data_IF_524686257957
#
_entry.id   IF_524686257957
#
_cell.length_a   1.000
_cell.length_b   1.000
_cell.length_c   1.000
_cell.angle_alpha   90.00
_cell.angle_beta   90.00
_cell.angle_gamma   90.00
#
_symmetry.space_group_name_H-M   'P 1'
#
loop_
_entity.id
_entity.type
_entity.pdbx_description
1 polymer ?
2 polymer ?
3 non-polymer ?
4 non-polymer ?
5 water ?
#
# COMPACT_ATOMS: atom_id res chain seq x y z
N UNK A 1 20.08 -1.13 6.68
CA UNK A 1 19.50 0.10 6.13
C UNK A 1 20.35 0.68 4.99
N UNK A 2 19.70 0.94 3.87
CA UNK A 2 20.32 1.51 2.68
C UNK A 2 19.43 2.66 2.12
N UNK A 3 19.97 3.45 1.16
CA UNK A 3 19.20 4.55 0.57
C UNK A 3 17.98 4.10 -0.22
N UNK A 4 18.00 2.90 -0.80
CA UNK A 4 16.87 2.42 -1.57
C UNK A 4 15.66 2.15 -0.70
N UNK A 5 15.85 1.58 0.47
CA UNK A 5 14.72 1.33 1.36
C UNK A 5 14.32 2.61 2.13
N UNK A 6 15.26 3.51 2.38
CA UNK A 6 14.96 4.77 3.04
C UNK A 6 14.11 5.63 2.10
N UNK A 7 14.50 5.72 0.80
CA UNK A 7 13.71 6.45 -0.19
C UNK A 7 12.35 5.77 -0.42
N UNK A 8 12.33 4.44 -0.38
CA UNK A 8 11.11 3.66 -0.49
C UNK A 8 10.14 4.01 0.62
N UNK A 9 10.63 4.08 1.88
CA UNK A 9 9.85 4.45 3.06
C UNK A 9 9.35 5.89 3.00
N UNK A 10 10.23 6.83 2.57
CA UNK A 10 9.91 8.25 2.45
C UNK A 10 8.87 8.47 1.34
N UNK A 11 8.95 7.68 0.25
CA UNK A 11 8.01 7.74 -0.87
C UNK A 11 6.63 7.24 -0.43
N UNK A 12 6.61 6.20 0.42
CA UNK A 12 5.37 5.62 0.97
C UNK A 12 4.72 6.63 1.93
N UNK A 13 5.50 7.25 2.84
CA UNK A 13 4.97 8.26 3.76
C UNK A 13 4.47 9.47 2.95
N UNK A 14 5.18 9.85 1.84
CA UNK A 14 4.73 10.94 0.97
C UNK A 14 3.34 10.61 0.38
N UNK A 15 3.13 9.39 -0.20
CA UNK A 15 1.85 8.97 -0.75
C UNK A 15 0.73 9.10 0.29
N UNK A 16 0.94 8.58 1.50
CA UNK A 16 -0.02 8.61 2.61
C UNK A 16 -0.36 10.06 3.02
N UNK A 17 0.64 10.97 3.05
CA UNK A 17 0.37 12.36 3.42
C UNK A 17 -0.29 13.17 2.25
N UNK A 18 0.03 12.85 0.98
CA UNK A 18 -0.59 13.47 -0.20
C UNK A 18 -2.10 13.23 -0.14
N UNK A 19 -2.51 11.96 0.03
CA UNK A 19 -3.91 11.59 0.10
C UNK A 19 -4.62 12.16 1.31
N UNK A 20 -4.01 12.05 2.50
CA UNK A 20 -4.65 12.56 3.72
C UNK A 20 -4.87 14.08 3.67
N UNK A 21 -3.91 14.84 3.15
CA UNK A 21 -4.02 16.31 3.02
C UNK A 21 -4.96 16.71 1.90
N UNK A 22 -5.09 15.86 0.85
CA UNK A 22 -6.00 16.16 -0.25
C UNK A 22 -7.44 16.12 0.27
N UNK A 23 -7.83 15.03 0.94
CA UNK A 23 -9.16 14.89 1.50
C UNK A 23 -9.44 15.96 2.57
N UNK A 24 -8.51 16.15 3.53
CA UNK A 24 -8.66 17.12 4.61
C UNK A 24 -8.88 18.54 4.13
N UNK A 25 -7.98 19.09 3.28
CA UNK A 25 -8.09 20.48 2.78
C UNK A 25 -9.28 20.70 1.86
N UNK A 26 -9.55 19.77 0.93
CA UNK A 26 -10.67 19.92 -0.01
C UNK A 26 -12.04 19.58 0.59
N UNK A 27 -12.07 18.96 1.79
CA UNK A 27 -13.28 18.50 2.50
C UNK A 27 -14.07 17.47 1.66
N UNK A 28 -13.39 16.72 0.79
CA UNK A 28 -14.06 15.77 -0.09
C UNK A 28 -13.18 14.61 -0.43
N UNK A 29 -13.76 13.40 -0.49
CA UNK A 29 -13.08 12.17 -0.87
C UNK A 29 -13.58 11.66 -2.23
N UNK A 30 -13.95 12.57 -3.15
CA UNK A 30 -14.45 12.21 -4.46
C UNK A 30 -13.35 11.57 -5.28
N UNK A 31 -13.67 10.50 -5.97
CA UNK A 31 -12.70 9.78 -6.79
C UNK A 31 -11.82 8.80 -6.05
N UNK A 32 -11.89 8.78 -4.69
CA UNK A 32 -11.06 7.90 -3.86
C UNK A 32 -11.80 6.62 -3.47
N UNK A 33 -11.16 5.45 -3.68
CA UNK A 33 -11.69 4.16 -3.29
C UNK A 33 -11.52 3.96 -1.78
N UNK A 34 -12.65 3.89 -1.09
CA UNK A 34 -12.63 3.62 0.34
C UNK A 34 -12.17 2.22 0.61
N UNK A 35 -12.54 1.27 -0.27
CA UNK A 35 -12.20 -0.14 -0.15
C UNK A 35 -10.70 -0.38 -0.09
N UNK A 36 -9.89 0.34 -0.92
CA UNK A 36 -8.42 0.23 -0.93
C UNK A 36 -7.88 0.66 0.38
N UNK A 37 -8.40 1.76 0.96
CA UNK A 37 -7.97 2.27 2.27
C UNK A 37 -8.31 1.31 3.42
N UNK A 38 -9.42 0.57 3.33
CA UNK A 38 -9.75 -0.45 4.35
C UNK A 38 -8.72 -1.57 4.28
N UNK A 39 -8.30 -1.95 3.03
CA UNK A 39 -7.31 -2.98 2.80
C UNK A 39 -5.92 -2.53 3.28
N UNK A 40 -5.50 -1.28 3.01
CA UNK A 40 -4.22 -0.79 3.49
C UNK A 40 -4.21 -0.67 5.06
N UNK A 41 -5.36 -0.33 5.69
CA UNK A 41 -5.44 -0.31 7.16
C UNK A 41 -5.28 -1.71 7.73
N UNK A 42 -5.90 -2.69 7.06
CA UNK A 42 -5.82 -4.09 7.43
C UNK A 42 -4.38 -4.59 7.27
N UNK A 43 -3.63 -4.09 6.25
CA UNK A 43 -2.23 -4.47 6.04
C UNK A 43 -1.37 -4.06 7.25
N UNK A 44 -1.37 -2.76 7.61
CA UNK A 44 -0.61 -2.27 8.75
C UNK A 44 -1.05 -2.95 10.07
N UNK A 45 -2.35 -3.17 10.25
CA UNK A 45 -2.87 -3.85 11.45
C UNK A 45 -2.32 -5.29 11.61
N UNK A 46 -2.33 -6.10 10.53
CA UNK A 46 -1.84 -7.49 10.59
C UNK A 46 -0.31 -7.63 10.52
N UNK A 47 0.38 -6.62 9.92
CA UNK A 47 1.84 -6.65 9.78
C UNK A 47 2.57 -6.20 11.02
N UNK A 48 2.05 -5.15 11.69
CA UNK A 48 2.72 -4.52 12.82
C UNK A 48 2.30 -5.00 14.21
N UNK A 49 1.71 -6.20 14.30
CA UNK A 49 1.41 -6.80 15.60
C UNK A 49 2.72 -7.11 16.38
N UNK A 50 3.86 -7.24 15.66
CA UNK A 50 5.17 -7.44 16.25
C UNK A 50 5.60 -6.25 17.10
N UNK A 51 4.93 -5.07 17.00
CA UNK A 51 5.24 -3.91 17.87
C UNK A 51 5.22 -4.34 19.37
N UNK A 52 4.46 -5.42 19.70
CA UNK A 52 4.30 -5.99 21.04
C UNK A 52 5.36 -7.06 21.39
N UNK A 53 6.15 -7.52 20.43
CA UNK A 53 7.14 -8.58 20.63
C UNK A 53 8.57 -8.18 20.26
N UNK A 54 8.74 -7.13 19.47
CA UNK A 54 10.05 -6.76 18.96
C UNK A 54 10.32 -5.28 18.92
N UNK A 55 11.58 -4.92 19.15
CA UNK A 55 12.04 -3.54 19.01
C UNK A 55 13.23 -3.54 18.06
N UNK A 56 13.07 -2.96 16.85
CA UNK A 56 14.18 -2.89 15.91
C UNK A 56 14.90 -1.55 16.08
N UNK A 57 14.15 -0.44 16.11
CA UNK A 57 14.71 0.90 16.32
C UNK A 57 13.61 1.92 16.60
N UNK A 58 13.99 3.14 17.05
CA UNK A 58 13.04 4.24 17.28
C UNK A 58 12.35 4.60 15.94
N UNK A 59 13.12 4.60 14.83
CA UNK A 59 12.60 4.92 13.51
C UNK A 59 11.62 3.87 13.09
N UNK A 60 11.95 2.59 13.26
CA UNK A 60 11.03 1.51 12.89
C UNK A 60 9.72 1.56 13.71
N UNK A 61 9.81 1.81 15.03
CA UNK A 61 8.61 1.91 15.86
C UNK A 61 7.76 3.14 15.43
N UNK A 62 8.40 4.29 15.26
CA UNK A 62 7.73 5.53 14.87
C UNK A 62 7.03 5.41 13.53
N UNK A 63 7.71 4.84 12.52
CA UNK A 63 7.13 4.66 11.19
C UNK A 63 5.87 3.75 11.28
N UNK A 64 5.94 2.65 12.03
CA UNK A 64 4.80 1.76 12.25
C UNK A 64 3.60 2.53 12.83
N UNK A 65 3.80 3.26 13.96
CA UNK A 65 2.75 4.04 14.60
C UNK A 65 2.18 5.11 13.65
N UNK A 66 3.03 5.76 12.84
CA UNK A 66 2.60 6.81 11.91
C UNK A 66 1.72 6.21 10.79
N UNK A 67 2.17 5.09 10.18
CA UNK A 67 1.43 4.38 9.14
C UNK A 67 0.05 3.94 9.67
N UNK A 68 -0.02 3.33 10.88
CA UNK A 68 -1.29 2.91 11.47
C UNK A 68 -2.22 4.14 11.67
N UNK A 69 -1.72 5.22 12.33
CA UNK A 69 -2.49 6.42 12.61
C UNK A 69 -3.02 7.08 11.35
N UNK A 70 -2.19 7.22 10.30
CA UNK A 70 -2.60 7.86 9.05
C UNK A 70 -3.58 7.03 8.26
N UNK A 71 -3.44 5.72 8.31
CA UNK A 71 -4.31 4.77 7.65
C UNK A 71 -5.71 4.79 8.30
N UNK A 72 -5.77 4.72 9.63
CA UNK A 72 -7.04 4.79 10.34
C UNK A 72 -7.72 6.17 10.16
N UNK A 73 -6.93 7.28 10.10
CA UNK A 73 -7.45 8.62 9.92
C UNK A 73 -8.04 8.79 8.52
N UNK A 74 -7.39 8.22 7.47
CA UNK A 74 -7.90 8.25 6.10
C UNK A 74 -9.23 7.48 5.98
N UNK A 75 -9.34 6.27 6.60
CA UNK A 75 -10.59 5.51 6.61
C UNK A 75 -11.67 6.33 7.35
N UNK A 76 -11.34 6.96 8.47
CA UNK A 76 -12.28 7.82 9.18
C UNK A 76 -12.83 9.00 8.30
N UNK A 77 -11.96 9.67 7.52
CA UNK A 77 -12.40 10.76 6.66
C UNK A 77 -13.33 10.30 5.54
N UNK A 78 -13.05 9.17 4.93
CA UNK A 78 -13.88 8.65 3.84
C UNK A 78 -15.23 8.10 4.33
N UNK A 79 -15.21 7.22 5.35
CA UNK A 79 -16.44 6.56 5.79
C UNK A 79 -17.24 7.27 6.89
N UNK A 80 -16.69 8.30 7.55
CA UNK A 80 -17.45 9.00 8.58
C UNK A 80 -17.55 10.52 8.35
N UNK A 81 -16.41 11.25 8.41
CA UNK A 81 -16.42 12.69 8.29
C UNK A 81 -16.91 13.25 6.92
N UNK A 82 -16.32 12.78 5.82
CA UNK A 82 -16.70 13.27 4.49
C UNK A 82 -17.44 12.22 3.69
N UNK A 83 -18.30 11.42 4.37
CA UNK A 83 -19.05 10.35 3.73
C UNK A 83 -20.06 10.85 2.67
N UNK A 84 -20.45 12.11 2.75
CA UNK A 84 -21.36 12.71 1.78
C UNK A 84 -20.72 12.74 0.36
N UNK A 85 -19.38 12.83 0.29
CA UNK A 85 -18.69 12.87 -1.00
C UNK A 85 -18.08 11.51 -1.40
N UNK A 86 -18.33 10.44 -0.63
CA UNK A 86 -17.80 9.12 -0.98
C UNK A 86 -18.64 8.52 -2.07
N UNK A 87 -17.99 8.19 -3.18
CA UNK A 87 -18.64 7.64 -4.35
C UNK A 87 -18.80 6.12 -4.25
N UNK A 88 -19.73 5.68 -3.42
CA UNK A 88 -20.00 4.26 -3.22
C UNK A 88 -20.46 3.52 -4.46
N UNK A 89 -21.20 4.22 -5.33
CA UNK A 89 -21.72 3.67 -6.59
C UNK A 89 -20.62 3.28 -7.58
N UNK A 90 -19.44 3.92 -7.49
CA UNK A 90 -18.34 3.61 -8.42
C UNK A 90 -17.22 2.80 -7.78
N UNK A 91 -17.19 2.69 -6.43
CA UNK A 91 -16.20 1.90 -5.71
C UNK A 91 -16.87 0.54 -5.45
N UNK A 92 -17.10 -0.23 -6.52
CA UNK A 92 -17.82 -1.49 -6.47
C UNK A 92 -16.96 -2.75 -6.58
N UNK A 93 -15.62 -2.68 -6.37
CA UNK A 93 -14.79 -3.91 -6.44
C UNK A 93 -15.24 -4.86 -5.33
N UNK A 94 -15.44 -6.14 -5.65
CA UNK A 94 -15.83 -7.13 -4.64
C UNK A 94 -14.55 -7.62 -3.93
N UNK A 95 -14.20 -6.98 -2.82
CA UNK A 95 -13.00 -7.18 -2.01
C UNK A 95 -12.89 -8.60 -1.39
N UNK A 96 -14.00 -9.34 -1.31
CA UNK A 96 -14.00 -10.72 -0.78
C UNK A 96 -13.25 -11.69 -1.71
N UNK A 97 -13.11 -11.35 -3.01
CA UNK A 97 -12.28 -12.14 -3.94
C UNK A 97 -10.78 -11.93 -3.68
N UNK A 98 -10.40 -10.93 -2.84
CA UNK A 98 -9.03 -10.66 -2.47
C UNK A 98 -8.79 -11.21 -1.06
N UNK A 99 -9.58 -10.79 -0.06
CA UNK A 99 -9.43 -11.21 1.34
C UNK A 99 -9.50 -12.74 1.55
N UNK A 100 -10.58 -13.41 1.11
CA UNK A 100 -10.74 -14.85 1.34
C UNK A 100 -9.57 -15.68 0.70
N UNK A 101 -9.22 -15.54 -0.61
CA UNK A 101 -8.08 -16.31 -1.13
C UNK A 101 -6.73 -15.95 -0.51
N UNK A 102 -6.47 -14.67 -0.26
CA UNK A 102 -5.23 -14.21 0.39
C UNK A 102 -5.10 -14.79 1.82
N UNK A 103 -6.23 -14.95 2.50
CA UNK A 103 -6.30 -15.56 3.82
C UNK A 103 -5.98 -17.05 3.72
N UNK A 104 -6.52 -17.71 2.70
CA UNK A 104 -6.27 -19.12 2.47
C UNK A 104 -4.81 -19.41 2.15
N UNK A 105 -4.20 -18.61 1.25
CA UNK A 105 -2.80 -18.71 0.84
C UNK A 105 -1.81 -18.37 1.98
N UNK A 106 -2.15 -17.46 2.89
CA UNK A 106 -1.25 -17.11 4.00
C UNK A 106 -1.16 -18.26 5.00
N UNK A 107 -2.27 -18.98 5.19
CA UNK A 107 -2.29 -20.15 6.05
C UNK A 107 -1.46 -21.27 5.40
N UNK A 108 -1.54 -21.46 4.06
CA UNK A 108 -0.84 -22.56 3.37
C UNK A 108 0.62 -22.32 2.99
N UNK A 109 0.94 -21.12 2.54
CA UNK A 109 2.28 -20.78 2.10
C UNK A 109 2.84 -19.68 3.01
N UNK A 110 3.66 -20.06 3.99
CA UNK A 110 4.28 -19.14 4.92
C UNK A 110 5.67 -19.67 5.38
N UNK A 111 6.44 -18.88 6.14
CA UNK A 111 7.72 -19.34 6.68
C UNK A 111 7.52 -20.17 7.96
N UNK A 112 6.41 -19.95 8.70
CA UNK A 112 6.15 -20.69 9.93
C UNK A 112 4.66 -20.72 10.26
N UNK A 113 4.15 -21.89 10.66
CA UNK A 113 2.75 -22.09 11.01
C UNK A 113 2.46 -21.64 12.44
N UNK A 114 2.39 -20.32 12.63
CA UNK A 114 2.12 -19.72 13.93
C UNK A 114 1.26 -18.44 13.69
N UNK A 115 0.36 -18.08 14.64
CA UNK A 115 -0.51 -16.92 14.44
C UNK A 115 0.15 -15.62 13.98
N UNK A 116 1.28 -15.22 14.57
CA UNK A 116 1.93 -13.97 14.17
C UNK A 116 2.57 -14.02 12.82
N UNK A 117 3.14 -15.21 12.44
CA UNK A 117 3.78 -15.34 11.13
C UNK A 117 2.76 -15.43 10.01
N UNK A 118 1.63 -16.10 10.25
CA UNK A 118 0.53 -16.25 9.30
C UNK A 118 -0.08 -14.88 9.05
N UNK A 119 -0.31 -14.11 10.11
CA UNK A 119 -0.85 -12.76 10.00
C UNK A 119 0.11 -11.83 9.26
N UNK A 120 1.44 -11.98 9.47
CA UNK A 120 2.42 -11.18 8.75
C UNK A 120 2.33 -11.49 7.24
N UNK A 121 2.25 -12.80 6.89
CA UNK A 121 2.16 -13.27 5.51
C UNK A 121 0.91 -12.75 4.83
N UNK A 122 -0.21 -12.75 5.55
CA UNK A 122 -1.47 -12.23 5.05
C UNK A 122 -1.31 -10.71 4.67
N UNK A 123 -0.56 -9.93 5.45
CA UNK A 123 -0.33 -8.52 5.17
C UNK A 123 0.50 -8.33 3.88
N UNK A 124 1.47 -9.22 3.67
CA UNK A 124 2.33 -9.21 2.47
C UNK A 124 1.54 -9.55 1.16
N UNK A 125 0.67 -10.57 1.21
CA UNK A 125 -0.13 -10.94 0.05
C UNK A 125 -1.22 -9.88 -0.17
N UNK A 126 -1.88 -9.44 0.90
CA UNK A 126 -2.94 -8.44 0.78
C UNK A 126 -2.41 -7.12 0.21
N UNK A 127 -1.21 -6.67 0.62
CA UNK A 127 -0.68 -5.42 0.08
C UNK A 127 -0.42 -5.48 -1.44
N UNK A 128 -0.04 -6.66 -2.00
CA UNK A 128 0.19 -6.85 -3.43
C UNK A 128 -1.00 -6.36 -4.27
N UNK A 129 -2.22 -6.65 -3.80
CA UNK A 129 -3.46 -6.39 -4.50
C UNK A 129 -4.35 -5.32 -3.88
N UNK A 130 -3.87 -4.62 -2.83
CA UNK A 130 -4.66 -3.65 -2.08
C UNK A 130 -5.12 -2.48 -2.90
N UNK A 131 -4.34 -2.05 -3.89
CA UNK A 131 -4.71 -0.92 -4.74
C UNK A 131 -5.71 -1.28 -5.80
N UNK A 132 -5.95 -2.59 -6.08
CA UNK A 132 -6.89 -3.01 -7.14
C UNK A 132 -8.26 -2.26 -7.11
N UNK A 133 -8.97 -2.12 -5.94
CA UNK A 133 -10.22 -1.33 -5.96
C UNK A 133 -10.08 0.13 -6.43
N UNK A 134 -8.95 0.79 -6.19
CA UNK A 134 -8.74 2.17 -6.62
C UNK A 134 -8.49 2.23 -8.13
N UNK A 135 -7.68 1.30 -8.67
CA UNK A 135 -7.41 1.28 -10.12
C UNK A 135 -8.69 0.90 -10.87
N UNK A 136 -9.52 0.02 -10.28
CA UNK A 136 -10.79 -0.41 -10.84
C UNK A 136 -11.81 0.74 -10.89
N UNK A 137 -11.82 1.60 -9.86
CA UNK A 137 -12.70 2.76 -9.77
C UNK A 137 -12.30 3.79 -10.81
N UNK A 138 -11.01 4.01 -11.01
CA UNK A 138 -10.51 4.94 -12.02
C UNK A 138 -10.86 4.47 -13.43
N UNK A 139 -10.75 3.14 -13.71
CA UNK A 139 -11.12 2.61 -15.01
C UNK A 139 -12.63 2.76 -15.25
N UNK A 140 -13.44 2.58 -14.19
CA UNK A 140 -14.90 2.72 -14.27
C UNK A 140 -15.31 4.17 -14.50
N UNK A 141 -14.84 5.11 -13.66
CA UNK A 141 -15.16 6.53 -13.76
C UNK A 141 -14.54 7.20 -15.00
N UNK A 142 -13.45 6.65 -15.51
CA UNK A 142 -12.80 7.19 -16.69
C UNK A 142 -11.45 7.82 -16.39
N UNK A 143 -11.47 9.08 -15.97
CA UNK A 143 -10.26 9.81 -15.63
C UNK A 143 -9.77 9.57 -14.15
N UNK A 144 -8.77 10.36 -13.71
CA UNK A 144 -8.21 10.42 -12.36
C UNK A 144 -7.68 11.85 -12.18
N UNK A 145 -8.00 12.49 -11.03
CA UNK A 145 -7.52 13.85 -10.77
C UNK A 145 -5.98 13.84 -10.64
N UNK A 146 -5.31 14.95 -11.01
CA UNK A 146 -3.85 15.05 -10.95
C UNK A 146 -3.25 14.66 -9.58
N UNK A 147 -3.80 15.16 -8.47
CA UNK A 147 -3.31 14.82 -7.13
C UNK A 147 -3.45 13.33 -6.84
N UNK A 148 -4.52 12.68 -7.36
CA UNK A 148 -4.72 11.24 -7.18
C UNK A 148 -3.64 10.46 -7.94
N UNK A 149 -3.24 10.95 -9.13
CA UNK A 149 -2.18 10.29 -9.90
C UNK A 149 -0.83 10.41 -9.18
N UNK A 150 -0.56 11.55 -8.50
CA UNK A 150 0.69 11.72 -7.77
C UNK A 150 0.75 10.73 -6.61
N UNK A 151 -0.40 10.55 -5.88
CA UNK A 151 -0.52 9.59 -4.79
C UNK A 151 -0.19 8.18 -5.32
N UNK A 152 -0.79 7.78 -6.44
CA UNK A 152 -0.54 6.48 -7.06
C UNK A 152 0.92 6.31 -7.53
N UNK A 153 1.55 7.39 -8.02
CA UNK A 153 2.96 7.33 -8.39
C UNK A 153 3.89 7.05 -7.19
N UNK A 154 3.76 7.80 -6.07
CA UNK A 154 4.62 7.60 -4.91
C UNK A 154 4.34 6.29 -4.20
N UNK A 155 3.11 5.80 -4.25
CA UNK A 155 2.78 4.50 -3.66
C UNK A 155 3.38 3.35 -4.50
N UNK A 156 3.34 3.50 -5.82
CA UNK A 156 3.87 2.49 -6.74
C UNK A 156 5.38 2.46 -6.72
N UNK A 157 6.02 3.64 -6.69
CA UNK A 157 7.48 3.75 -6.62
C UNK A 157 8.03 3.13 -5.31
N UNK A 158 7.27 3.18 -4.22
CA UNK A 158 7.74 2.72 -2.92
C UNK A 158 8.14 1.23 -2.95
N UNK A 159 7.26 0.31 -3.38
CA UNK A 159 7.61 -1.11 -3.41
C UNK A 159 8.60 -1.45 -4.56
N UNK A 160 8.68 -0.59 -5.60
CA UNK A 160 9.67 -0.77 -6.66
C UNK A 160 11.06 -0.54 -6.06
N UNK A 161 11.20 0.48 -5.16
CA UNK A 161 12.44 0.78 -4.46
C UNK A 161 12.80 -0.36 -3.48
N UNK A 162 11.78 -1.02 -2.89
CA UNK A 162 11.99 -2.18 -2.01
C UNK A 162 12.59 -3.36 -2.77
N UNK A 163 12.29 -3.52 -4.06
CA UNK A 163 12.91 -4.57 -4.88
C UNK A 163 14.39 -4.26 -5.03
N UNK A 164 14.77 -2.98 -5.22
CA UNK A 164 16.18 -2.60 -5.30
C UNK A 164 16.86 -2.83 -3.96
N UNK A 165 16.18 -2.49 -2.86
CA UNK A 165 16.64 -2.74 -1.50
C UNK A 165 16.95 -4.25 -1.29
N UNK A 166 16.07 -5.15 -1.77
CA UNK A 166 16.28 -6.58 -1.63
C UNK A 166 17.43 -7.10 -2.45
N UNK A 167 17.75 -6.48 -3.61
CA UNK A 167 18.92 -6.90 -4.40
C UNK A 167 20.18 -6.54 -3.58
N UNK A 168 20.22 -5.29 -3.06
CA UNK A 168 21.29 -4.74 -2.23
C UNK A 168 21.56 -5.65 -1.01
N UNK A 169 20.50 -5.96 -0.22
CA UNK A 169 20.60 -6.79 0.97
C UNK A 169 21.01 -8.22 0.66
N UNK A 170 20.64 -8.74 -0.52
CA UNK A 170 21.05 -10.08 -0.92
C UNK A 170 22.54 -10.09 -1.22
N UNK A 171 23.02 -9.07 -1.94
CA UNK A 171 24.42 -8.95 -2.31
C UNK A 171 25.35 -8.66 -1.11
N UNK A 172 24.99 -7.67 -0.27
CA UNK A 172 25.82 -7.23 0.86
C UNK A 172 25.63 -8.01 2.16
N UNK A 173 24.40 -8.43 2.52
CA UNK A 173 24.25 -9.16 3.79
C UNK A 173 23.66 -10.55 3.67
N UNK A 174 23.65 -11.12 2.46
CA UNK A 174 23.13 -12.47 2.23
C UNK A 174 21.71 -12.71 2.73
N UNK A 175 20.91 -11.64 2.85
CA UNK A 175 19.52 -11.73 3.31
C UNK A 175 18.60 -11.91 2.11
N UNK A 176 17.62 -12.80 2.24
CA UNK A 176 16.66 -13.07 1.17
C UNK A 176 15.33 -13.57 1.73
N UNK A 177 14.21 -12.96 1.30
CA UNK A 177 12.88 -13.40 1.72
C UNK A 177 12.04 -13.55 0.47
N UNK A 178 11.84 -14.80 0.00
CA UNK A 178 11.09 -15.11 -1.21
C UNK A 178 9.61 -14.70 -1.17
N UNK A 179 8.97 -14.72 0.02
CA UNK A 179 7.56 -14.32 0.14
C UNK A 179 7.40 -12.79 -0.11
N UNK A 180 8.26 -11.98 0.50
CA UNK A 180 8.23 -10.54 0.30
C UNK A 180 8.62 -10.21 -1.13
N UNK A 181 9.61 -10.91 -1.70
CA UNK A 181 10.09 -10.64 -3.05
C UNK A 181 9.03 -10.90 -4.12
N UNK A 182 8.45 -12.13 -4.12
CA UNK A 182 7.43 -12.53 -5.09
C UNK A 182 6.23 -11.61 -5.02
N UNK A 183 5.73 -11.36 -3.80
CA UNK A 183 4.60 -10.47 -3.59
C UNK A 183 4.93 -9.03 -4.00
N UNK A 184 6.16 -8.58 -3.77
CA UNK A 184 6.61 -7.26 -4.15
C UNK A 184 6.72 -7.07 -5.66
N UNK A 185 6.97 -8.17 -6.39
CA UNK A 185 7.04 -8.15 -7.85
C UNK A 185 5.60 -8.04 -8.38
N UNK A 186 4.66 -8.82 -7.79
CA UNK A 186 3.25 -8.80 -8.16
C UNK A 186 2.70 -7.39 -7.91
N UNK A 187 3.01 -6.81 -6.73
CA UNK A 187 2.61 -5.45 -6.32
C UNK A 187 3.06 -4.41 -7.35
N UNK A 188 4.32 -4.47 -7.78
CA UNK A 188 4.86 -3.49 -8.73
C UNK A 188 4.35 -3.67 -10.15
N UNK A 189 4.19 -4.96 -10.58
CA UNK A 189 3.69 -5.36 -11.89
C UNK A 189 2.29 -4.74 -12.18
N UNK A 190 1.43 -4.66 -11.15
CA UNK A 190 0.08 -4.10 -11.25
C UNK A 190 0.06 -2.57 -11.49
N UNK A 191 1.21 -1.88 -11.33
CA UNK A 191 1.35 -0.46 -11.61
C UNK A 191 1.87 -0.16 -13.03
N UNK A 192 2.20 -1.19 -13.82
CA UNK A 192 2.77 -1.07 -15.16
C UNK A 192 2.00 -0.11 -16.09
N UNK A 193 0.68 -0.29 -16.22
CA UNK A 193 -0.13 0.59 -17.06
C UNK A 193 -0.26 1.97 -16.50
N UNK A 194 -0.40 2.08 -15.18
CA UNK A 194 -0.47 3.38 -14.55
C UNK A 194 0.81 4.20 -14.79
N UNK A 195 1.99 3.58 -14.63
CA UNK A 195 3.28 4.22 -14.79
C UNK A 195 3.45 4.71 -16.23
N UNK A 196 3.08 3.88 -17.22
CA UNK A 196 3.18 4.26 -18.64
C UNK A 196 2.31 5.48 -18.93
N UNK A 197 1.08 5.49 -18.40
CA UNK A 197 0.14 6.59 -18.58
C UNK A 197 0.55 7.85 -17.80
N UNK A 198 1.15 7.69 -16.61
CA UNK A 198 1.63 8.80 -15.78
C UNK A 198 2.79 9.52 -16.47
N UNK A 199 3.70 8.77 -17.08
CA UNK A 199 4.86 9.32 -17.78
C UNK A 199 4.48 9.95 -19.12
N UNK A 200 3.68 9.23 -19.95
CA UNK A 200 3.29 9.73 -21.28
C UNK A 200 2.21 10.83 -21.26
N UNK A 201 1.26 10.80 -20.30
CA UNK A 201 0.18 11.79 -20.23
C UNK A 201 0.34 12.83 -19.11
N UNK A 202 0.26 12.39 -17.83
CA UNK A 202 0.33 13.25 -16.63
C UNK A 202 1.59 14.13 -16.58
N UNK A 203 2.79 13.54 -16.77
CA UNK A 203 4.03 14.32 -16.77
C UNK A 203 4.17 15.21 -18.04
N UNK A 204 3.27 15.08 -19.03
CA UNK A 204 3.26 15.95 -20.22
C UNK A 204 2.07 16.95 -20.20
N UNK A 205 1.44 17.13 -19.05
CA UNK A 205 0.32 18.06 -18.88
C UNK A 205 -1.02 17.59 -19.43
N UNK A 206 -1.15 16.30 -19.72
CA UNK A 206 -2.39 15.73 -20.24
C UNK A 206 -3.12 14.97 -19.14
N UNK A 207 -4.44 14.75 -19.28
CA UNK A 207 -5.22 14.07 -18.25
C UNK A 207 -5.21 12.55 -18.42
N UNK A 208 -5.31 11.80 -17.30
CA UNK A 208 -5.30 10.34 -17.38
C UNK A 208 -6.62 9.84 -18.02
N UNK A 209 -6.50 8.98 -19.07
CA UNK A 209 -7.62 8.40 -19.83
C UNK A 209 -8.54 9.48 -20.42
N UNK B 2 13.33 -15.56 12.77
CA UNK B 2 12.17 -15.04 12.06
C UNK B 2 11.94 -13.54 12.28
N UNK B 3 13.04 -12.78 12.52
CA UNK B 3 13.01 -11.32 12.74
C UNK B 3 12.59 -10.54 11.49
N UNK B 4 11.53 -9.74 11.58
CA UNK B 4 11.06 -8.93 10.47
C UNK B 4 11.50 -7.48 10.66
N UNK B 5 12.59 -7.08 10.01
CA UNK B 5 13.22 -5.79 10.16
C UNK B 5 12.82 -4.67 9.19
N UNK B 6 11.79 -4.86 8.34
CA UNK B 6 11.34 -3.80 7.42
C UNK B 6 9.85 -3.46 7.58
N UNK B 7 9.43 -2.29 7.12
CA UNK B 7 8.04 -1.87 7.18
C UNK B 7 7.17 -2.51 6.05
X LIG C 1 -9.52 -11.80 -8.76
X LIG C 1 -1.42 -12.33 -4.60
X LIG C 1 -0.12 -12.53 -4.35
X LIG C 1 -8.47 -11.97 -7.66
X LIG C 1 -2.52 -13.35 -4.53
X LIG C 1 0.55 -13.81 -3.93
X LIG C 1 7.40 -21.93 1.16
X LIG C 1 -7.88 -13.40 -7.64
X LIG C 1 -3.85 -12.63 -4.78
X LIG C 1 2.05 -13.69 -4.27
X LIG C 1 -7.31 -13.74 -6.23
X LIG C 1 -5.02 -13.61 -5.06
X LIG C 1 2.91 -14.73 -3.53
X LIG C 1 -6.14 -12.83 -5.82
X LIG C 1 2.83 -16.12 -4.17
X LIG C 1 3.48 -17.18 -3.26
X LIG C 1 5.01 -17.14 -3.31
X LIG C 1 5.56 -17.49 -1.92
X LIG C 1 7.88 -20.04 -0.44
X LIG C 1 6.58 -18.60 -1.92
X LIG C 1 7.84 -20.42 1.08
X LIG C 1 7.11 -19.13 -2.87
X LIG C 1 6.99 -22.16 2.49
X LIG C 1 9.06 -20.19 1.72
X LIG C 1 6.92 -19.01 -0.63
X LIG D 1 -3.43 -10.72 -9.57
X LIG D 1 5.18 -12.32 -10.46
X LIG D 1 6.00 -13.30 -10.08
X LIG D 1 -1.91 -10.60 -9.66
X LIG D 1 3.90 -12.48 -11.25
X LIG D 1 5.79 -14.75 -10.38
X LIG D 1 6.55 -24.38 -1.53
X LIG D 1 -1.39 -10.81 -11.10
X LIG D 1 3.28 -11.10 -11.55
X LIG D 1 6.37 -15.61 -9.27
X LIG D 1 0.13 -10.50 -11.23
X LIG D 1 2.16 -11.18 -12.58
X LIG D 1 6.51 -17.09 -9.72
X LIG D 1 0.83 -11.63 -11.99
X LIG D 1 7.30 -17.90 -8.70
X LIG D 1 6.49 -18.18 -7.42
X LIG D 1 6.95 -19.52 -6.83
X LIG D 1 5.95 -20.09 -5.81
X LIG D 1 7.09 -22.87 -3.53
X LIG D 1 6.36 -21.50 -5.41
X LIG D 1 6.00 -23.24 -2.45
X LIG D 1 6.41 -22.48 -6.13
X LIG D 1 5.55 -24.60 -0.56
X LIG D 1 5.53 -22.14 -1.73
X LIG D 1 6.70 -21.60 -4.07
X LIG E 1 17.44 15.57 -1.78
X LIG E 1 18.40 12.01 2.38
X LIG E 1 19.60 12.49 1.98
X LIG E 1 16.42 14.45 -2.02
X LIG E 1 17.99 10.56 2.52
X LIG E 1 20.81 11.69 1.56
X LIG E 1 26.26 6.00 7.23
X LIG E 1 16.84 13.14 -1.33
X LIG E 1 17.43 9.96 1.20
X LIG E 1 22.01 11.93 2.49
X LIG E 1 15.81 12.01 -1.58
X LIG E 1 16.29 10.82 0.61
X LIG E 1 21.84 11.21 3.83
X LIG E 1 16.28 10.70 -0.92
X LIG E 1 23.20 10.86 4.45
X LIG E 1 23.90 12.11 5.02
X LIG E 1 25.20 11.69 5.74
X LIG E 1 24.91 11.05 7.10
X LIG E 1 26.72 8.13 8.51
X LIG E 1 26.12 10.27 7.57
X LIG E 1 26.07 6.71 8.59
X LIG E 1 27.29 10.63 7.57
X LIG E 1 25.91 4.65 7.47
X LIG E 1 26.60 5.98 9.63
X LIG E 1 25.73 9.02 8.02
X LIG F 1 18.14 5.93 -4.48
X LIG F 1 13.24 12.30 -7.06
X LIG F 1 14.20 12.71 -7.93
X LIG F 1 16.68 6.38 -4.50
X LIG F 1 12.40 11.05 -7.14
X LIG F 1 14.68 12.00 -9.18
X LIG F 1 15.86 12.94 -19.22
X LIG F 1 16.25 6.64 -5.93
X LIG F 1 13.17 9.88 -6.52
X LIG F 1 14.53 12.92 -10.39
X LIG F 1 14.99 7.51 -5.98
X LIG F 1 13.41 8.77 -7.57
X LIG F 1 13.23 12.63 -11.16
X LIG F 1 14.78 8.10 -7.41
X LIG F 1 13.59 12.05 -12.52
X LIG F 1 13.60 10.51 -12.52
X LIG F 1 14.25 9.92 -13.80
X LIG F 1 13.64 10.47 -15.10
X LIG F 1 14.16 12.13 -17.45
X LIG F 1 14.35 9.90 -16.33
X LIG F 1 14.35 12.60 -18.93
X LIG F 1 14.75 8.74 -16.43
X LIG F 1 15.85 13.63 -20.43
X LIG F 1 13.87 11.65 -19.82
X LIG F 1 14.56 10.76 -17.40
X LIG G 1 12.95 15.05 6.25
X LIG G 1 10.54 17.48 0.44
X LIG G 1 10.10 18.46 -0.35
X LIG G 1 13.74 13.96 5.52
X LIG G 1 9.67 16.49 1.14
X LIG G 1 8.67 18.73 -0.66
X LIG G 1 1.02 18.48 -4.77
X LIG G 1 13.39 13.92 4.03
X LIG G 1 10.24 15.07 0.98
X LIG G 1 8.52 19.39 -2.04
X LIG G 1 11.96 13.40 3.83
X LIG G 1 11.51 14.86 1.83
X LIG G 1 7.95 18.44 -3.09
X LIG G 1 11.55 13.42 2.34
X LIG G 1 6.42 18.38 -2.99
X LIG G 1 5.91 17.12 -2.26
X LIG G 1 6.16 15.82 -3.05
X LIG G 1 4.87 15.33 -3.71
X LIG G 1 2.16 16.20 -4.37
X LIG G 1 4.60 16.18 -4.93
X LIG G 1 1.60 17.49 -3.70
X LIG G 1 5.44 16.51 -5.75
X LIG G 1 1.01 17.82 -6.01
X LIG G 1 0.69 17.18 -2.69
X LIG G 1 3.29 16.58 -5.16
X LIG H 1 11.40 -14.50 9.05
X LIG H 1 12.47 -13.99 8.95
X LIG H 1 10.32 -15.02 9.11
#
# INVERSE_FOLDING_TARGET
MNIFRLTGDLSHLAAIIILLLKIWKSRSCAGISGKSQLLFALVFTTRYLDLFTSFISLYNTSMKLIYIACSYATVYLIYMKFKATYDGNHDTFRVEFLIVPVGGLSFLVNHDFSPLEILWTFSIYLESVAILPQLFMISKTGEAETITTHYLFFLGLYRALYLVNWIWRYYFEGFFDLIAVVAGVVQTVLYCDFFYLYVTKVLKGKKLSLPA
TAEHDEL
OLC C18 C10 C9 C17 C11 C8 C24 C16 C12 C7 C15 C13 C6 C14 C5 C4 C3 C2 C21 C1 C22 O19 O25 O23 O20
OLC C18 C10 C9 C17 C11 C8 C24 C16 C12 C7 C15 C13 C6 C14 C5 C4 C3 C2 C21 C1 C22 O19 O25 O23 O20
OLC C18 C10 C9 C17 C11 C8 C24 C16 C12 C7 C15 C13 C6 C14 C5 C4 C3 C2 C21 C1 C22 O19 O25 O23 O20
OLC C18 C10 C9 C17 C11 C8 C24 C16 C12 C7 C15 C13 C6 C14 C5 C4 C3 C2 C21 C1 C22 O19 O25 O23 O20
OLC C18 C10 C9 C17 C11 C8 C24 C16 C12 C7 C15 C13 C6 C14 C5 C4 C3 C2 C21 C1 C22 O19 O25 O23 O20
CO2 C O1 O2
#
